data_IF_528136723256
#
_entry.id   IF_528136723256
#
_cell.length_a   1.000
_cell.length_b   1.000
_cell.length_c   1.000
_cell.angle_alpha   90.00
_cell.angle_beta   90.00
_cell.angle_gamma   90.00
#
_symmetry.space_group_name_H-M   'P 1'
#
loop_
_entity.id
_entity.type
_entity.pdbx_description
1 polymer ?
#
# COMPACT_ATOMS: atom_id res chain seq x y z
N UNK A 1 24.93 -46.73 -28.51
CA UNK A 1 25.88 -46.24 -27.37
C UNK A 1 26.25 -44.87 -28.22
N UNK A 2 25.65 -43.93 -27.19
CA UNK A 2 25.72 -42.43 -27.77
C UNK A 2 25.22 -42.23 -26.41
N UNK A 3 26.60 -41.07 -25.79
CA UNK A 3 26.77 -40.18 -24.91
C UNK A 3 25.55 -38.78 -25.24
N UNK A 4 24.50 -38.50 -24.40
CA UNK A 4 23.92 -37.39 -24.45
C UNK A 4 25.28 -36.16 -24.20
N UNK A 5 25.30 -35.48 -24.92
CA UNK A 5 26.13 -34.14 -24.60
C UNK A 5 26.09 -33.48 -22.93
N UNK A 6 27.39 -32.60 -22.53
CA UNK A 6 27.24 -32.57 -21.53
C UNK A 6 26.04 -31.22 -21.71
N UNK A 7 25.58 -30.14 -21.09
CA UNK A 7 24.78 -29.30 -20.81
C UNK A 7 25.34 -28.48 -19.99
N UNK A 8 26.50 -27.35 -20.64
CA UNK A 8 26.94 -26.31 -19.77
C UNK A 8 26.34 -25.23 -19.48
N UNK A 9 25.12 -25.21 -18.94
CA UNK A 9 24.01 -24.12 -18.98
C UNK A 9 22.96 -24.82 -17.21
N UNK A 10 23.99 -24.58 -16.50
CA UNK A 10 23.45 -24.61 -15.02
C UNK A 10 24.27 -23.91 -13.90
N UNK A 11 24.47 -22.41 -14.29
CA UNK A 11 24.69 -21.31 -13.33
C UNK A 11 23.70 -21.33 -12.19
N UNK A 12 24.15 -21.22 -11.45
CA UNK A 12 23.00 -20.87 -10.01
C UNK A 12 22.51 -19.80 -9.65
N UNK A 13 21.60 -18.98 -10.48
CA UNK A 13 20.90 -18.00 -9.68
C UNK A 13 21.06 -17.75 -8.61
N UNK A 14 22.76 -16.43 -8.28
CA UNK A 14 22.79 -16.02 -6.98
C UNK A 14 21.90 -14.94 -6.93
N UNK A 15 20.80 -15.69 -5.35
CA UNK A 15 20.07 -14.43 -5.01
C UNK A 15 21.16 -13.04 -5.13
N UNK A 16 19.90 -11.71 -5.38
CA UNK A 16 20.69 -10.90 -5.45
C UNK A 16 21.06 -10.13 -4.25
N UNK A 17 22.70 -10.03 -4.49
CA UNK A 17 22.85 -9.02 -3.27
C UNK A 17 22.50 -7.93 -3.06
N UNK A 18 21.65 -7.19 -2.02
CA UNK A 18 21.35 -5.75 -1.87
C UNK A 18 22.95 -5.17 -2.10
N UNK A 19 22.12 -4.01 -2.74
CA UNK A 19 22.96 -2.66 -2.98
C UNK A 19 24.05 -2.22 -1.71
N UNK A 20 25.52 -3.14 -1.54
CA UNK A 20 25.90 -2.49 -0.72
C UNK A 20 25.80 -0.58 -0.49
N UNK A 21 25.67 -0.23 0.45
CA UNK A 21 25.55 0.94 0.53
C UNK A 21 26.67 1.49 0.40
N UNK A 22 26.61 2.37 -0.92
CA UNK A 22 27.43 3.18 -1.64
C UNK A 22 27.69 4.45 -0.21
N UNK A 23 28.97 4.38 -0.15
CA UNK A 23 29.51 5.41 0.89
C UNK A 23 29.65 6.67 0.03
N UNK A 24 28.06 6.82 0.42
CA UNK A 24 27.96 8.90 -0.03
C UNK A 24 27.96 9.65 1.42
N UNK A 25 29.44 9.03 2.27
CA UNK A 25 29.98 10.07 3.17
C UNK A 25 30.98 11.40 2.29
N UNK A 26 30.18 12.27 1.37
CA UNK A 26 31.06 13.07 0.78
C UNK A 26 30.63 14.36 1.44
N UNK A 27 31.52 15.15 1.76
CA UNK A 27 31.90 16.27 2.37
C UNK A 27 30.95 17.04 3.89
N UNK A 28 31.48 16.65 4.97
CA UNK A 28 31.97 17.29 5.97
C UNK A 28 33.18 17.22 5.87
N UNK A 29 34.07 17.89 5.48
CA UNK A 29 35.56 17.41 6.22
C UNK A 29 35.55 18.62 7.78
N UNK A 30 35.10 17.23 8.57
CA UNK A 30 35.93 17.68 10.31
C UNK A 30 37.36 17.67 10.14
N UNK A 31 37.92 18.54 9.71
CA UNK A 31 39.08 19.31 9.86
C UNK A 31 39.69 19.36 11.25
N UNK A 32 40.07 18.55 11.85
CA UNK A 32 40.47 18.63 12.93
C UNK A 32 41.59 19.78 13.05
N UNK A 33 40.95 20.82 13.88
CA UNK A 33 41.86 21.82 14.43
C UNK A 33 42.70 21.67 15.31
N UNK A 34 43.82 21.45 15.08
CA UNK A 34 44.95 20.86 15.98
C UNK A 34 44.55 21.84 17.06
N UNK A 35 45.00 22.02 17.94
CA UNK A 35 45.37 22.73 18.77
C UNK A 35 46.49 23.37 18.57
N UNK A 36 46.90 24.47 18.15
CA UNK A 36 48.21 25.13 17.94
C UNK A 36 47.85 26.18 18.63
N UNK A 37 48.03 26.42 20.74
CA UNK A 37 48.05 27.78 21.23
C UNK A 37 48.94 28.84 20.54
N UNK A 38 48.67 29.87 20.06
CA UNK A 38 49.29 30.80 19.62
C UNK A 38 49.19 31.57 21.10
N UNK A 39 50.24 31.71 21.90
CA UNK A 39 50.36 32.64 23.23
C UNK A 39 49.84 33.38 23.01
N UNK A 40 49.13 34.27 23.92
CA UNK A 40 48.56 35.12 24.26
C UNK A 40 49.32 36.33 24.20
N UNK A 41 48.94 37.66 23.97
CA UNK A 41 49.05 38.76 25.04
C UNK A 41 47.17 39.12 24.56
N UNK A 42 46.46 39.36 26.19
CA UNK A 42 45.24 39.73 26.55
C UNK A 42 44.83 41.18 25.11
N UNK A 43 43.87 40.77 24.50
CA UNK A 43 43.46 41.71 23.44
C UNK A 43 42.43 42.49 24.74
N UNK A 44 42.47 43.73 25.13
CA UNK A 44 41.40 43.82 26.05
C UNK A 44 39.97 43.79 24.85
N UNK A 45 39.32 43.17 25.50
CA UNK A 45 37.86 42.65 24.63
C UNK A 45 37.08 44.03 25.18
N UNK A 46 37.49 45.44 24.50
CA UNK A 46 36.41 46.48 24.73
C UNK A 46 34.97 46.31 24.24
N UNK A 47 34.58 46.14 26.03
CA UNK A 47 32.87 45.61 25.99
C UNK A 47 32.43 46.95 25.42
N UNK A 48 31.83 46.44 24.16
CA UNK A 48 30.75 47.23 23.58
C UNK A 48 30.56 48.72 24.63
N UNK A 49 31.01 49.66 24.69
CA UNK A 49 30.84 50.54 25.91
C UNK A 49 29.51 50.81 25.54
N UNK A 50 28.14 50.14 26.39
CA UNK A 50 26.91 50.92 26.58
C UNK A 50 26.50 52.00 27.42
N UNK A 51 27.89 52.70 27.99
CA UNK A 51 28.39 54.16 28.77
C UNK A 51 27.60 55.07 28.14
N UNK A 52 27.77 55.43 27.26
CA UNK A 52 27.20 56.40 26.30
C UNK A 52 25.79 56.36 25.54
N UNK A 53 25.25 55.64 26.02
CA UNK A 53 23.49 55.29 25.11
C UNK A 53 22.92 54.98 26.64
N UNK A 54 23.07 56.74 27.37
CA UNK A 54 22.19 56.87 28.53
C UNK A 54 21.40 57.23 28.02
N UNK A 55 21.12 57.25 27.01
CA UNK A 55 19.33 57.68 26.67
C UNK A 55 18.54 56.62 27.54
N UNK A 56 17.69 57.04 28.95
CA UNK A 56 16.67 56.27 29.25
C UNK A 56 17.15 54.92 30.33
N UNK A 57 18.16 55.34 31.18
CA UNK A 57 17.94 54.48 32.74
C UNK A 57 17.88 52.91 32.66
N UNK A 58 18.09 52.14 31.70
CA UNK A 58 18.13 51.00 31.54
C UNK A 58 19.74 50.09 32.12
N UNK A 59 19.77 50.13 33.42
CA UNK A 59 20.64 49.10 33.95
C UNK A 59 21.30 47.87 33.95
N UNK A 60 22.38 47.81 33.21
CA UNK A 60 22.61 46.63 32.79
C UNK A 60 22.29 44.71 32.99
N UNK A 61 21.43 45.16 34.18
CA UNK A 61 20.26 44.02 35.22
C UNK A 61 19.00 44.25 34.23
N UNK A 62 18.24 45.36 34.02
CA UNK A 62 17.39 45.10 32.87
C UNK A 62 17.89 44.71 31.71
N UNK A 63 18.59 44.82 31.08
CA UNK A 63 18.70 44.08 29.77
C UNK A 63 19.48 42.76 30.03
N UNK A 64 20.12 42.05 31.11
CA UNK A 64 19.84 40.85 30.90
C UNK A 64 18.82 40.38 31.20
N UNK A 65 17.52 40.78 31.92
CA UNK A 65 16.04 40.15 31.97
C UNK A 65 15.43 40.15 30.69
N UNK A 66 15.86 41.31 29.53
CA UNK A 66 14.89 41.40 28.39
C UNK A 66 15.42 40.55 27.66
N UNK A 67 17.22 40.18 27.41
CA UNK A 67 17.66 39.02 26.82
C UNK A 67 17.16 37.70 27.40
N UNK A 68 16.56 37.55 28.51
CA UNK A 68 16.71 36.49 28.80
C UNK A 68 15.12 35.83 28.97
N UNK A 69 14.59 36.86 28.74
CA UNK A 69 12.85 36.85 28.32
C UNK A 69 12.56 36.63 26.71
N UNK A 70 13.34 37.37 25.70
CA UNK A 70 13.42 36.86 24.46
C UNK A 70 14.38 35.33 24.07
N UNK A 71 14.87 35.20 24.97
CA UNK A 71 15.13 33.87 24.89
C UNK A 71 14.32 32.96 25.32
N UNK A 72 13.86 33.19 26.49
CA UNK A 72 12.57 32.39 26.64
C UNK A 72 11.68 32.47 25.83
N UNK A 73 10.70 33.27 25.06
CA UNK A 73 9.99 33.57 23.91
C UNK A 73 10.48 32.72 22.71
N UNK A 74 11.51 32.87 22.68
CA UNK A 74 11.94 31.92 21.29
C UNK A 74 12.52 30.33 21.43
N UNK A 75 12.54 29.94 22.86
CA UNK A 75 12.18 28.54 23.05
C UNK A 75 11.09 28.37 22.93
N UNK A 76 10.47 28.99 23.61
CA UNK A 76 8.64 28.28 23.58
C UNK A 76 8.02 28.12 21.94
N UNK A 77 8.63 29.54 20.83
CA UNK A 77 8.25 29.48 19.48
C UNK A 77 8.76 28.00 19.05
N UNK A 78 10.48 27.87 19.15
CA UNK A 78 10.53 26.69 18.82
C UNK A 78 10.22 25.38 19.02
N UNK A 79 10.07 25.44 20.48
CA UNK A 79 9.55 23.91 21.09
C UNK A 79 7.80 23.91 20.38
N UNK A 80 7.16 25.09 20.32
CA UNK A 80 6.20 24.95 19.61
C UNK A 80 5.95 25.01 18.10
N UNK A 81 7.02 25.20 17.48
CA UNK A 81 7.60 24.50 16.14
C UNK A 81 7.40 22.93 15.76
N UNK A 82 8.36 22.40 16.76
CA UNK A 82 8.86 21.19 17.18
C UNK A 82 7.74 20.23 17.23
N UNK A 83 6.91 20.76 18.55
CA UNK A 83 5.79 20.00 18.51
C UNK A 83 4.57 19.55 17.58
N UNK A 84 4.61 20.32 16.96
CA UNK A 84 3.93 20.41 15.55
C UNK A 84 4.31 19.73 14.18
N UNK A 85 5.66 19.68 14.07
CA UNK A 85 6.31 18.86 12.99
C UNK A 85 6.55 17.54 13.59
N UNK A 86 6.82 17.05 14.90
CA UNK A 86 6.59 15.59 15.49
C UNK A 86 5.37 15.18 15.07
N UNK A 87 4.02 15.80 15.90
CA UNK A 87 2.92 15.02 15.81
C UNK A 87 2.61 15.37 14.12
N UNK A 88 2.64 16.07 13.36
CA UNK A 88 2.53 16.02 11.66
C UNK A 88 2.97 14.50 11.10
N UNK A 89 4.45 14.62 11.84
CA UNK A 89 5.58 13.09 11.62
C UNK A 89 4.69 11.79 11.62
N UNK A 90 4.39 11.75 12.76
CA UNK A 90 3.67 10.76 13.76
C UNK A 90 2.37 10.24 12.76
N UNK A 91 1.38 10.94 12.71
CA UNK A 91 0.55 11.05 12.23
C UNK A 91 0.43 10.29 10.81
N UNK A 92 1.45 10.91 9.75
CA UNK A 92 1.76 10.17 8.65
C UNK A 92 1.80 9.06 8.66
N UNK A 93 3.39 8.63 9.84
CA UNK A 93 3.62 7.09 9.77
C UNK A 93 2.58 6.53 10.26
N UNK A 94 1.27 6.91 11.02
CA UNK A 94 0.33 5.98 11.39
C UNK A 94 -0.80 5.74 9.96
N UNK A 95 -1.27 6.75 9.21
CA UNK A 95 -1.84 7.18 7.87
C UNK A 95 -1.47 5.80 7.44
N UNK A 96 -0.06 5.82 6.75
CA UNK A 96 0.62 5.38 6.26
C UNK A 96 0.50 3.51 6.27
N UNK A 97 0.22 3.41 7.60
CA UNK A 97 0.06 1.88 7.79
C UNK A 97 -1.34 1.56 7.91
N UNK A 98 -2.14 2.35 8.20
CA UNK A 98 -3.60 2.07 7.90
C UNK A 98 -4.06 1.70 6.50
N UNK A 99 -3.59 2.83 5.42
CA UNK A 99 -3.30 2.96 4.62
C UNK A 99 -3.17 1.36 4.04
N UNK A 100 -1.76 1.01 4.25
CA UNK A 100 -1.26 -0.31 3.83
C UNK A 100 -2.01 -1.06 4.23
N UNK A 101 -2.46 -1.22 5.60
CA UNK A 101 -3.21 -2.49 5.98
C UNK A 101 -4.60 -3.03 5.42
N UNK A 102 -5.25 -1.45 4.80
CA UNK A 102 -6.24 -1.96 4.11
C UNK A 102 -6.16 -2.15 2.84
N UNK A 103 -5.27 -2.06 2.05
CA UNK A 103 -4.25 -2.51 0.71
C UNK A 103 -4.23 -3.92 1.19
N UNK A 104 -3.54 -4.38 1.61
CA UNK A 104 -3.27 -5.60 2.11
C UNK A 104 -4.75 -6.41 2.14
N UNK A 105 -5.67 -6.18 3.10
CA UNK A 105 -7.10 -7.04 3.06
C UNK A 105 -7.75 -6.93 1.55
N UNK A 106 -7.64 -5.90 0.61
CA UNK A 106 -8.26 -5.94 -0.56
C UNK A 106 -7.49 -6.67 -1.30
N UNK A 107 -6.16 -6.74 -1.12
CA UNK A 107 -5.22 -8.06 -2.39
C UNK A 107 -5.66 -8.96 -1.86
N UNK A 108 -5.81 -9.60 -0.51
CA UNK A 108 -6.16 -11.08 0.37
C UNK A 108 -7.55 -11.13 -0.17
N UNK A 109 -8.62 -10.77 -0.48
CA UNK A 109 -10.14 -11.01 -0.91
C UNK A 109 -9.61 -10.68 -2.76
N UNK A 110 -9.24 -10.14 -3.06
CA UNK A 110 -9.20 -10.03 -4.62
C UNK A 110 -8.65 -11.57 -4.65
N UNK A 111 -7.78 -11.95 -4.09
CA UNK A 111 -6.46 -13.69 -4.48
C UNK A 111 -7.50 -14.59 -4.33
N UNK A 112 -8.50 -13.89 -3.06
CA UNK A 112 -9.59 -15.32 -3.04
C UNK A 112 -10.84 -15.54 -3.90
N UNK A 113 -11.15 -14.26 -4.32
CA UNK A 113 -12.10 -14.15 -5.58
C UNK A 113 -11.09 -15.29 -6.99
N UNK A 114 -9.84 -14.64 -7.18
CA UNK A 114 -9.61 -14.94 -8.35
C UNK A 114 -9.60 -16.11 -8.44
N UNK A 115 -8.74 -16.95 -7.28
CA UNK A 115 -8.87 -18.75 -6.90
C UNK A 115 -9.76 -18.87 -7.31
N UNK A 116 -10.88 -19.05 -6.65
CA UNK A 116 -12.45 -19.04 -7.02
C UNK A 116 -12.66 -19.08 -8.39
N UNK A 117 -12.28 -18.28 -9.19
CA UNK A 117 -12.92 -17.69 -10.40
C UNK A 117 -11.64 -18.70 -11.63
N UNK A 118 -10.65 -19.10 -11.02
CA UNK A 118 -9.51 -19.71 -11.75
C UNK A 118 -9.37 -21.15 -11.45
N UNK A 119 -10.73 -21.38 -10.95
CA UNK A 119 -11.13 -22.86 -10.10
C UNK A 119 -10.65 -23.98 -11.28
N UNK A 120 -9.40 -24.61 -11.22
CA UNK A 120 -8.88 -25.76 -12.00
C UNK A 120 -10.44 -26.71 -13.21
N UNK A 121 -11.32 -26.53 -12.20
CA UNK A 121 -12.57 -27.12 -12.89
C UNK A 121 -13.88 -26.22 -13.77
N UNK A 122 -13.20 -24.93 -14.17
CA UNK A 122 -13.83 -23.96 -14.28
C UNK A 122 -13.24 -24.47 -16.13
N UNK A 123 -12.08 -23.86 -15.79
CA UNK A 123 -11.07 -24.08 -16.96
C UNK A 123 -11.05 -25.56 -17.50
N UNK A 124 -10.98 -26.75 -17.10
CA UNK A 124 -11.48 -28.26 -17.25
C UNK A 124 -12.53 -27.99 -18.19
N UNK A 125 -13.59 -27.53 -17.44
CA UNK A 125 -15.46 -27.60 -18.06
C UNK A 125 -15.31 -26.60 -19.40
N UNK A 126 -14.23 -25.48 -19.53
CA UNK A 126 -14.79 -24.85 -20.75
C UNK A 126 -13.49 -25.60 -21.33
N UNK A 127 -11.95 -26.08 -21.22
CA UNK A 127 -11.33 -27.11 -22.41
C UNK A 127 -12.38 -28.08 -22.96
N UNK A 128 -13.24 -28.78 -22.21
CA UNK A 128 -14.10 -29.70 -22.38
C UNK A 128 -14.75 -28.90 -23.93
N UNK A 129 -15.56 -27.82 -23.88
CA UNK A 129 -16.61 -27.44 -24.95
C UNK A 129 -15.59 -27.61 -26.37
N UNK A 130 -14.61 -26.72 -26.11
CA UNK A 130 -13.52 -27.10 -26.87
C UNK A 130 -12.60 -28.01 -27.27
N UNK A 131 -12.69 -29.24 -27.19
CA UNK A 131 -12.17 -30.59 -27.42
C UNK A 131 -10.72 -30.39 -27.20
N UNK A 132 -10.57 -29.53 -26.12
CA UNK A 132 -8.87 -29.51 -25.17
C UNK A 132 -9.03 -30.14 -24.07
N UNK A 133 -10.11 -31.56 -23.61
CA UNK A 133 -10.04 -32.23 -22.38
C UNK A 133 -9.05 -33.62 -22.57
N UNK A 134 -9.22 -33.91 -21.48
CA UNK A 134 -8.26 -35.36 -21.53
C UNK A 134 -8.68 -36.63 -22.38
N UNK A 135 -7.51 -37.69 -22.79
CA UNK A 135 -7.57 -38.48 -23.48
C UNK A 135 -9.08 -39.65 -23.30
N UNK A 136 -9.92 -39.54 -23.67
CA UNK A 136 -11.38 -40.56 -23.75
C UNK A 136 -12.29 -39.82 -23.13
N UNK A 137 -12.53 -38.25 -22.77
CA UNK A 137 -13.47 -37.73 -21.87
C UNK A 137 -14.89 -36.83 -23.14
N UNK A 138 -16.37 -37.46 -23.14
CA UNK A 138 -16.52 -37.25 -24.28
C UNK A 138 -16.79 -35.02 -23.73
N UNK A 139 -17.37 -34.95 -25.33
CA UNK A 139 -17.09 -33.27 -25.76
C UNK A 139 -18.95 -33.00 -25.14
N UNK A 140 -19.00 -32.15 -24.31
CA UNK A 140 -19.73 -31.70 -23.87
C UNK A 140 -20.61 -30.91 -25.21
N UNK A 141 -21.04 -31.34 -26.42
CA UNK A 141 -21.54 -30.99 -27.55
C UNK A 141 -23.11 -31.15 -27.40
N UNK A 142 -24.15 -30.70 -27.75
CA UNK A 142 -25.28 -31.09 -28.46
C UNK A 142 -25.38 -31.65 -29.62
N UNK A 143 -25.28 -32.89 -30.46
CA UNK A 143 -25.15 -33.52 -31.50
C UNK A 143 -26.44 -32.98 -32.13
N UNK A 144 -26.40 -32.29 -33.15
CA UNK A 144 -27.33 -31.52 -33.92
C UNK A 144 -28.29 -32.21 -34.67
N UNK A 145 -27.27 -33.69 -35.35
CA UNK A 145 -28.23 -34.29 -35.69
C UNK A 145 -29.30 -35.65 -35.01
N UNK A 146 -29.13 -35.56 -33.28
CA UNK A 146 -30.13 -36.01 -32.09
C UNK A 146 -31.43 -34.99 -32.27
N UNK A 147 -32.38 -35.57 -32.47
CA UNK A 147 -33.72 -35.00 -32.36
C UNK A 147 -33.89 -34.77 -30.87
N UNK A 148 -34.22 -33.34 -30.70
CA UNK A 148 -34.30 -32.63 -29.56
C UNK A 148 -35.20 -33.29 -28.46
N UNK A 149 -35.20 -34.19 -27.26
CA UNK A 149 -36.38 -34.17 -26.26
C UNK A 149 -37.46 -34.11 -26.24
N UNK A 150 -39.06 -34.59 -26.12
CA UNK A 150 -40.00 -34.31 -26.45
C UNK A 150 -40.19 -33.71 -25.07
N UNK A 151 -41.10 -32.69 -25.14
CA UNK A 151 -41.39 -32.06 -23.59
C UNK A 151 -42.00 -32.87 -22.69
N UNK A 152 -41.97 -32.91 -21.67
CA UNK A 152 -42.60 -34.00 -20.73
C UNK A 152 -41.87 -35.37 -20.53
N UNK A 153 -40.40 -35.45 -21.32
CA UNK A 153 -39.74 -36.86 -21.25
C UNK A 153 -39.18 -36.55 -19.74
N UNK A 154 -39.07 -38.38 -19.26
CA UNK A 154 -38.63 -38.45 -17.72
C UNK A 154 -37.02 -38.16 -18.05
N UNK A 155 -36.93 -37.23 -17.11
CA UNK A 155 -34.76 -36.61 -17.04
C UNK A 155 -34.94 -35.33 -18.04
N UNK A 156 -35.75 -34.76 -18.66
CA UNK A 156 -36.37 -33.78 -19.23
C UNK A 156 -36.18 -32.56 -18.24
N UNK A 157 -35.44 -31.65 -18.91
CA UNK A 157 -35.35 -30.02 -17.92
C UNK A 157 -36.97 -29.50 -18.17
N UNK A 158 -37.86 -29.66 -18.74
CA UNK A 158 -38.88 -29.73 -18.46
C UNK A 158 -39.91 -30.19 -17.00
N UNK A 159 -39.01 -32.14 -17.08
CA UNK A 159 -40.00 -32.12 -15.78
C UNK A 159 -39.06 -32.02 -14.49
N UNK A 160 -38.07 -31.73 -14.94
CA UNK A 160 -36.87 -31.33 -13.45
C UNK A 160 -36.96 -30.22 -12.84
N UNK A 161 -36.30 -29.06 -13.66
CA UNK A 161 -36.26 -27.78 -13.62
C UNK A 161 -37.90 -26.76 -13.74
N UNK A 162 -39.03 -27.65 -13.93
CA UNK A 162 -40.32 -26.92 -14.28
C UNK A 162 -40.46 -26.40 -16.04
N UNK A 163 -41.15 -27.19 -16.23
CA UNK A 163 -41.31 -26.50 -17.91
C UNK A 163 -42.05 -24.89 -17.64
N UNK A 164 -41.11 -23.67 -17.57
CA UNK A 164 -41.16 -22.77 -17.56
C UNK A 164 -42.60 -22.39 -16.61
N UNK A 165 -43.28 -23.01 -15.57
CA UNK A 165 -43.94 -22.28 -14.75
C UNK A 165 -44.16 -20.95 -14.03
N UNK A 166 -44.70 -19.80 -14.58
CA UNK A 166 -44.97 -18.69 -14.89
C UNK A 166 -43.59 -18.02 -13.74
N UNK A 167 -42.87 -17.89 -13.83
CA UNK A 167 -41.80 -17.33 -12.86
C UNK A 167 -42.01 -16.18 -12.56
N UNK A 168 -43.40 -15.49 -11.34
CA UNK A 168 -43.45 -14.43 -11.13
C UNK A 168 -42.63 -13.83 -11.06
N UNK A 169 -41.82 -12.57 -11.88
CA UNK A 169 -40.75 -11.64 -11.62
C UNK A 169 -40.54 -11.04 -9.66
N UNK A 170 -39.58 -11.37 -9.28
CA UNK A 170 -39.61 -10.78 -7.58
C UNK A 170 -40.70 -9.47 -8.12
N UNK A 171 -40.56 -8.56 -8.82
CA UNK A 171 -40.86 -7.26 -8.70
C UNK A 171 -42.65 -7.37 -8.84
N UNK A 172 -43.29 -8.54 -9.55
CA UNK A 172 -44.97 -9.09 -9.52
C UNK A 172 -45.35 -9.39 -8.12
N UNK A 173 -44.20 -9.88 -7.56
CA UNK A 173 -44.53 -10.73 -6.04
C UNK A 173 -44.52 -9.47 -5.31
N UNK A 174 -43.76 -8.14 -5.32
CA UNK A 174 -43.41 -7.34 -4.33
C UNK A 174 -44.79 -6.47 -5.24
N UNK A 175 -45.23 -6.22 -6.53
CA UNK A 175 -46.65 -5.43 -6.22
C UNK A 175 -47.92 -5.72 -6.09
N UNK A 176 -47.92 -7.26 -6.38
CA UNK A 176 -48.89 -8.00 -5.48
C UNK A 176 -49.20 -7.93 -4.18
N UNK A 177 -48.30 -7.74 -3.30
CA UNK A 177 -47.94 -7.61 -1.97
C UNK A 177 -48.45 -6.19 -1.67
N UNK A 178 -48.07 -4.96 -2.24
CA UNK A 178 -47.87 -4.10 -2.17
C UNK A 178 -49.85 -3.47 -2.27
N UNK A 179 -49.84 -3.55 -3.82
CA UNK A 179 -51.35 -2.96 -4.59
C UNK A 179 -52.16 -4.07 -4.52
N UNK A 180 -52.30 -5.43 -4.58
CA UNK A 180 -52.87 -6.38 -4.60
C UNK A 180 -52.96 -7.34 -5.70
N UNK A 181 -53.56 -8.56 -6.10
CA UNK A 181 -53.38 -8.97 -7.26
C UNK A 181 -53.78 -8.26 -8.36
N UNK A 182 -52.87 -8.23 -9.53
CA UNK A 182 -52.81 -7.76 -11.00
C UNK A 182 -54.15 -8.49 -11.51
N UNK A 183 -55.35 -7.76 -11.16
CA UNK A 183 -56.11 -8.48 -12.01
C UNK A 183 -56.07 -8.31 -13.98
#
# INVERSE_FOLDING_TARGET
MHEPSEDPAAEPRQPARPPAAADTSAAASSRAVAVDAPADPAAPHDGVDLAGLSVAGITRRRVGWVAAGLVAIWIVVVFARQVGDATTAANRATQMAIDNAALAAEVAALRDEVAMIVEPNFVRQQARSYGLGTDGEIRFTLDSAVALPVDGSPGSASVRLGAEDDRQTPLDSWLSLLFGPGT
#
